data_IF_945406432438
#
_entry.id   IF_945406432438
#
_cell.length_a   1.000
_cell.length_b   1.000
_cell.length_c   1.000
_cell.angle_alpha   90.00
_cell.angle_beta   90.00
_cell.angle_gamma   90.00
#
_symmetry.space_group_name_H-M   'P 1'
#
loop_
_entity.id
_entity.type
_entity.pdbx_description
1 polymer ?
#
# COMPACT_ATOMS: atom_id res chain seq x y z
N UNK A 1 -4.67 7.44 -26.25
CA UNK A 1 -4.73 6.74 -24.95
C UNK A 1 -4.14 5.07 -25.35
N UNK A 2 -4.48 4.34 -25.46
CA UNK A 2 -3.76 2.74 -25.58
C UNK A 2 -4.36 2.05 -24.44
N UNK A 3 -3.55 0.65 -24.75
CA UNK A 3 -3.98 -0.19 -23.68
C UNK A 3 -3.17 -0.88 -22.96
N UNK A 4 -1.94 0.36 -22.90
CA UNK A 4 -0.65 0.00 -21.84
C UNK A 4 -1.02 1.05 -20.87
N UNK A 5 -0.27 0.46 -19.62
CA UNK A 5 0.37 1.58 -18.34
C UNK A 5 -0.74 2.02 -17.92
N UNK A 6 -2.07 0.97 -17.84
CA UNK A 6 -3.29 1.94 -17.42
C UNK A 6 -4.06 0.93 -16.29
N UNK A 7 -3.30 -0.09 -15.63
CA UNK A 7 -3.76 -1.02 -14.45
C UNK A 7 -3.82 0.32 -13.27
N UNK A 8 -4.71 0.09 -12.75
CA UNK A 8 -5.46 0.78 -11.11
C UNK A 8 -4.33 0.38 -10.50
N UNK A 9 -3.60 1.23 -8.96
CA UNK A 9 -2.93 0.54 -7.77
C UNK A 9 -3.49 1.51 -6.84
N UNK A 10 -3.28 1.43 -5.78
CA UNK A 10 -2.83 2.32 -4.61
C UNK A 10 -2.26 3.33 -4.71
N UNK A 11 -1.24 3.60 -5.49
CA UNK A 11 -0.77 4.47 -6.50
C UNK A 11 0.38 4.69 -6.69
N UNK A 12 0.93 5.45 -7.55
CA UNK A 12 2.45 5.01 -8.07
C UNK A 12 3.68 5.70 -7.25
N UNK A 13 4.43 4.56 -7.18
CA UNK A 13 5.36 4.17 -6.37
C UNK A 13 6.85 4.01 -6.74
N UNK A 14 7.95 3.26 -6.62
CA UNK A 14 9.16 2.91 -6.68
C UNK A 14 10.18 3.78 -6.78
N UNK A 15 11.28 3.74 -7.38
CA UNK A 15 12.39 4.65 -6.41
C UNK A 15 12.11 6.13 -7.64
N UNK A 16 11.66 5.81 -8.98
CA UNK A 16 11.71 6.90 -9.64
C UNK A 16 10.50 7.73 -9.75
N UNK A 17 9.32 7.40 -10.15
CA UNK A 17 8.43 7.78 -10.34
C UNK A 17 8.07 9.20 -9.10
N UNK A 18 7.86 8.79 -7.74
CA UNK A 18 7.96 9.78 -6.92
C UNK A 18 8.81 10.68 -6.41
N UNK A 19 10.16 10.69 -6.77
CA UNK A 19 11.05 11.67 -6.56
C UNK A 19 11.47 12.74 -7.79
N UNK A 20 11.32 12.23 -9.05
CA UNK A 20 11.00 12.92 -10.45
C UNK A 20 10.17 13.61 -10.46
N UNK A 21 9.06 13.63 -9.96
CA UNK A 21 7.93 14.43 -9.99
C UNK A 21 7.81 15.44 -8.92
N UNK A 22 8.45 15.35 -7.32
CA UNK A 22 8.85 16.37 -6.59
C UNK A 22 9.97 17.04 -7.23
N UNK A 23 10.99 16.44 -7.88
CA UNK A 23 11.89 17.30 -8.48
C UNK A 23 11.89 17.73 -9.33
N UNK A 24 10.73 17.52 -10.64
CA UNK A 24 10.06 18.58 -11.58
C UNK A 24 9.34 19.61 -11.10
N UNK A 25 8.45 19.55 -9.86
CA UNK A 25 7.60 20.60 -9.34
C UNK A 25 8.79 21.54 -8.67
N UNK A 26 9.30 20.84 -7.81
CA UNK A 26 10.80 21.79 -7.09
C UNK A 26 11.53 22.85 -8.22
N UNK A 27 11.65 22.10 -9.62
CA UNK A 27 12.46 23.01 -10.40
C UNK A 27 11.32 23.78 -11.47
N UNK A 28 10.27 23.56 -11.00
CA UNK A 28 9.33 24.63 -11.92
C UNK A 28 9.30 26.47 -10.98
N UNK A 29 9.83 26.25 -9.57
CA UNK A 29 9.82 27.20 -9.07
C UNK A 29 8.23 28.16 -8.87
N UNK A 30 8.60 29.22 -9.65
CA UNK A 30 7.30 30.53 -9.48
C UNK A 30 6.80 29.94 -11.18
N UNK A 31 7.36 29.28 -11.54
CA UNK A 31 6.75 28.82 -13.32
C UNK A 31 5.28 28.73 -13.52
N UNK A 32 3.87 29.39 -13.48
CA UNK A 32 2.96 28.90 -13.84
C UNK A 32 2.24 27.62 -14.41
N UNK A 33 1.98 26.88 -13.24
CA UNK A 33 1.49 25.54 -13.42
C UNK A 33 0.79 25.17 -12.57
N UNK A 34 -0.37 23.96 -12.95
CA UNK A 34 -1.58 23.73 -11.88
C UNK A 34 -1.29 21.81 -12.06
N UNK A 35 -0.42 20.90 -13.36
CA UNK A 35 -0.64 20.18 -13.68
C UNK A 35 0.21 19.21 -12.56
N UNK A 36 1.71 19.95 -12.72
CA UNK A 36 3.07 19.59 -12.19
C UNK A 36 2.88 19.31 -10.86
N UNK A 37 2.30 20.05 -9.99
CA UNK A 37 1.74 20.46 -8.66
C UNK A 37 0.46 19.21 -8.58
N UNK A 38 -0.37 18.89 -8.81
CA UNK A 38 -1.87 18.25 -9.22
C UNK A 38 -1.26 16.44 -8.92
N UNK A 39 -0.09 16.33 -10.10
CA UNK A 39 0.19 14.89 -10.44
C UNK A 39 1.01 14.73 -8.91
N UNK A 40 1.33 15.29 -8.50
CA UNK A 40 2.09 15.18 -7.11
C UNK A 40 1.33 14.90 -5.65
N UNK A 41 0.15 15.58 -5.72
CA UNK A 41 -0.55 15.10 -4.73
C UNK A 41 -1.70 14.66 -4.78
N UNK A 42 -1.92 13.98 -6.25
CA UNK A 42 -3.19 13.08 -6.69
C UNK A 42 -2.67 12.06 -5.69
N UNK A 43 -1.16 11.02 -6.08
CA UNK A 43 -0.52 10.29 -4.96
C UNK A 43 -0.87 10.46 -3.50
N UNK A 44 -1.02 11.11 -3.04
CA UNK A 44 -1.46 11.21 -1.84
C UNK A 44 -2.72 11.48 -1.50
N UNK A 45 -3.75 12.27 -2.05
CA UNK A 45 -5.56 11.77 -2.22
C UNK A 45 -5.62 10.43 -2.45
N UNK A 46 -4.84 9.55 -3.38
CA UNK A 46 -5.12 8.04 -3.89
C UNK A 46 -5.02 7.02 -2.90
N UNK A 47 -3.44 7.42 -2.25
CA UNK A 47 -3.60 6.96 -0.78
C UNK A 47 -4.32 6.87 0.11
N UNK A 48 -4.67 8.10 0.87
CA UNK A 48 -5.52 8.20 1.64
C UNK A 48 -7.06 7.78 1.62
N UNK A 49 -7.01 7.87 0.21
CA UNK A 49 -8.84 7.40 -0.40
C UNK A 49 -8.70 5.90 0.03
N UNK A 50 -7.47 4.90 -0.41
CA UNK A 50 -7.63 3.52 -0.28
C UNK A 50 -7.99 3.36 1.56
N UNK A 51 -6.64 4.28 2.14
CA UNK A 51 -6.92 3.72 3.65
C UNK A 51 -8.10 4.02 4.27
N UNK A 52 -8.45 4.94 3.98
CA UNK A 52 -10.08 5.21 4.08
C UNK A 52 -11.32 3.86 4.30
N UNK A 53 -11.01 4.00 2.74
CA UNK A 53 -12.16 2.48 2.47
C UNK A 53 -11.61 1.33 2.73
N UNK A 54 -10.41 0.94 2.97
CA UNK A 54 -9.83 -0.24 4.55
C UNK A 54 -10.22 -0.04 5.70
N UNK A 55 -10.29 1.15 6.46
CA UNK A 55 -11.16 1.38 7.12
C UNK A 55 -12.36 1.39 7.67
N UNK A 56 -13.00 1.95 6.69
CA UNK A 56 -14.61 1.57 6.65
C UNK A 56 -14.93 0.21 6.43
N UNK A 57 -14.72 -0.60 5.40
CA UNK A 57 -14.41 -2.67 5.52
C UNK A 57 -14.15 -2.97 7.21
N UNK A 58 -13.06 -2.23 7.36
CA UNK A 58 -12.84 -3.20 9.42
C UNK A 58 -13.24 -2.59 9.88
N UNK A 59 -14.35 -1.37 10.02
CA UNK A 59 -15.17 -0.85 10.96
C UNK A 59 -16.67 -1.65 10.80
N UNK A 60 -17.24 -2.09 9.80
CA UNK A 60 -18.37 -3.20 9.35
C UNK A 60 -18.16 -4.40 9.72
N UNK A 61 -17.25 -4.77 10.10
CA UNK A 61 -17.00 -6.22 10.84
C UNK A 61 -16.85 -6.36 12.27
N UNK A 62 -17.29 -7.24 12.77
CA UNK A 62 -17.77 -7.52 14.22
C UNK A 62 -16.45 -8.11 14.63
N UNK A 63 -15.48 -7.51 15.08
CA UNK A 63 -14.43 -8.42 16.02
C UNK A 63 -13.73 -7.47 17.22
N UNK A 64 -13.41 -8.32 17.78
CA UNK A 64 -12.62 -7.41 18.73
C UNK A 64 -11.29 -7.18 19.12
N UNK A 65 -10.71 -7.57 17.88
CA UNK A 65 -9.48 -6.76 17.43
C UNK A 65 -9.23 -6.64 15.94
N UNK A 66 -9.60 -5.69 15.27
CA UNK A 66 -8.97 -5.18 13.57
C UNK A 66 -7.92 -5.71 13.54
N UNK A 67 -7.31 -6.78 12.55
CA UNK A 67 -6.65 -6.91 12.10
C UNK A 67 -6.52 -7.03 10.47
N UNK A 68 -5.64 -6.22 10.20
CA UNK A 68 -4.90 -6.35 8.28
C UNK A 68 -4.18 -6.87 8.23
N UNK A 69 -4.20 -7.72 6.74
CA UNK A 69 -3.36 -8.53 6.47
C UNK A 69 -2.43 -8.16 5.30
N UNK A 70 -1.48 -7.38 5.43
CA UNK A 70 -1.01 -6.75 4.23
C UNK A 70 -0.56 -7.86 3.64
N UNK A 71 -1.00 -8.02 1.99
CA UNK A 71 -0.11 -9.13 1.30
C UNK A 71 0.75 -8.74 0.35
N UNK A 72 2.22 -8.73 0.54
CA UNK A 72 2.92 -8.61 -0.05
C UNK A 72 3.68 -6.48 0.23
N UNK A 73 4.63 -6.46 -0.14
CA UNK A 73 4.57 -5.20 -0.10
C UNK A 73 5.88 -4.74 -1.50
N UNK A 74 5.93 -5.34 -2.38
CA UNK A 74 6.45 -5.06 -3.73
C UNK A 74 6.02 -3.64 -4.26
N UNK A 75 6.64 -2.77 -4.71
CA UNK A 75 6.36 -1.87 -5.88
C UNK A 75 5.57 -1.97 -6.61
N UNK A 76 6.14 -3.05 -7.53
CA UNK A 76 5.01 -3.51 -8.61
C UNK A 76 5.72 -5.37 -8.77
N UNK A 77 4.46 -5.73 -9.63
CA UNK A 77 4.77 -6.56 -10.36
C UNK A 77 6.55 -6.77 -10.42
N UNK A 78 6.77 -8.49 -9.74
CA UNK A 78 8.02 -8.83 -10.31
C UNK A 78 9.64 -8.28 -9.56
N UNK A 79 8.93 -7.11 -8.52
CA UNK A 79 9.95 -6.03 -8.12
C UNK A 79 10.67 -7.56 -7.04
N UNK A 80 12.11 -6.95 -6.89
CA UNK A 80 12.61 -7.28 -5.62
C UNK A 80 13.12 -6.62 -4.61
N UNK A 81 12.11 -5.39 -4.70
CA UNK A 81 12.44 -4.27 -3.54
C UNK A 81 11.19 -3.39 -2.95
N UNK A 82 11.24 -2.82 -2.28
CA UNK A 82 10.17 -1.90 -1.33
C UNK A 82 9.76 -0.44 -1.24
N UNK A 83 11.34 -0.28 -2.07
CA UNK A 83 10.87 1.22 -1.96
C UNK A 83 10.24 2.17 -2.68
N UNK A 84 9.68 2.78 -1.81
CA UNK A 84 8.31 3.95 -2.18
C UNK A 84 7.26 3.15 -2.39
N UNK A 85 6.88 1.67 -1.89
CA UNK A 85 6.00 0.90 -2.26
C UNK A 85 4.52 1.68 -2.12
N UNK A 86 3.65 2.02 -2.46
CA UNK A 86 2.19 3.11 -2.34
C UNK A 86 1.60 2.33 -1.14
N UNK A 87 1.46 0.84 -0.82
CA UNK A 87 1.33 -0.05 0.07
C UNK A 87 1.78 0.60 1.92
N UNK A 88 3.27 1.03 1.70
CA UNK A 88 3.42 1.73 3.01
C UNK A 88 2.86 2.65 3.60
N UNK A 89 2.94 4.15 2.65
CA UNK A 89 1.95 4.50 2.87
C UNK A 89 0.27 4.43 3.83
N UNK A 90 0.05 3.62 2.79
CA UNK A 90 -1.76 3.42 3.48
C UNK A 90 -1.32 2.51 4.98
N UNK A 91 -0.30 1.71 4.87
CA UNK A 91 0.46 0.71 5.72
C UNK A 91 0.32 2.07 7.19
N UNK A 92 0.84 3.23 7.03
CA UNK A 92 1.11 4.54 8.14
C UNK A 92 -0.47 4.96 8.30
N UNK A 93 -0.47 4.99 7.24
CA UNK A 93 -2.17 6.01 7.66
C UNK A 93 -3.22 4.65 8.56
N UNK A 94 -3.20 3.56 8.10
CA UNK A 94 -4.33 2.78 9.28
C UNK A 94 -3.23 2.57 10.62
N UNK A 95 -2.21 2.26 10.78
CA UNK A 95 -1.22 2.25 11.92
C UNK A 95 -1.62 3.80 12.89
N UNK A 96 -1.82 4.96 12.34
CA UNK A 96 -2.62 6.02 12.97
C UNK A 96 -3.70 5.24 14.03
N UNK A 97 -4.22 4.37 13.79
CA UNK A 97 -5.42 4.20 13.97
C UNK A 97 -5.24 2.79 14.82
N UNK A 98 -6.40 2.46 15.78
CA UNK A 98 -6.49 1.04 16.44
C UNK A 98 -6.52 -0.41 15.74
N UNK A 99 -4.96 -0.16 15.14
CA UNK A 99 -5.88 -1.51 13.80
C UNK A 99 -4.36 -2.06 13.99
N UNK A 100 -4.59 -3.49 14.21
CA UNK A 100 -3.31 -4.28 13.96
C UNK A 100 -2.60 -4.74 12.80
N UNK A 101 -1.95 -4.38 11.98
CA UNK A 101 -0.97 -4.70 10.98
C UNK A 101 -0.17 -6.01 10.98
N UNK A 102 -0.61 -7.04 10.01
CA UNK A 102 0.15 -7.73 9.84
C UNK A 102 0.87 -7.84 8.59
N UNK A 103 1.77 -8.42 8.20
CA UNK A 103 2.70 -8.39 7.11
C UNK A 103 2.87 -9.91 6.23
N UNK A 104 2.44 -10.29 5.25
CA UNK A 104 3.03 -11.41 4.59
C UNK A 104 4.02 -10.55 3.06
N UNK A 105 5.48 -10.77 3.60
CA UNK A 105 6.15 -10.51 2.61
C UNK A 105 7.49 -11.61 2.41
N UNK A 106 7.57 -13.08 1.64
CA UNK A 106 8.58 -13.99 1.70
C UNK A 106 9.94 -13.20 1.47
N UNK A 107 9.86 -12.24 0.56
CA UNK A 107 10.93 -11.37 0.63
C UNK A 107 11.99 -10.97 1.93
N UNK A 108 11.18 -10.48 2.88
CA UNK A 108 11.48 -10.20 4.15
C UNK A 108 12.06 -10.65 5.27
N UNK A 109 13.01 -10.94 5.33
CA UNK A 109 13.38 -11.73 6.95
C UNK A 109 12.79 -11.02 8.25
N UNK A 110 13.09 -9.59 8.12
CA UNK A 110 12.77 -9.21 9.73
C UNK A 110 12.11 -7.98 9.08
N UNK A 111 11.41 -7.32 10.02
CA UNK A 111 10.97 -5.84 9.94
C UNK A 111 11.82 -4.88 11.15
N UNK A 112 11.58 -3.86 11.07
CA UNK A 112 12.52 -2.90 11.84
C UNK A 112 12.26 -3.26 12.91
N UNK A 113 12.73 -3.10 14.32
CA UNK A 113 13.03 -3.03 15.43
C UNK A 113 11.70 -1.95 16.27
N UNK A 114 11.22 -1.51 15.41
CA UNK A 114 10.62 -0.02 16.25
C UNK A 114 9.09 -0.25 15.45
N UNK A 115 9.30 -1.52 14.66
CA UNK A 115 7.75 -1.43 13.78
C UNK A 115 7.10 -1.94 14.52
N UNK A 116 5.66 -1.67 14.55
CA UNK A 116 4.43 -1.91 15.67
C UNK A 116 3.52 -3.50 14.79
N UNK A 117 4.47 -3.54 13.38
CA UNK A 117 3.56 -4.43 12.68
C UNK A 117 3.92 -5.96 12.85
N UNK A 118 3.24 -6.90 12.47
CA UNK A 118 3.94 -8.15 13.18
C UNK A 118 4.01 -8.88 11.42
N UNK A 119 5.83 -9.93 11.09
CA UNK A 119 5.93 -10.30 10.36
C UNK A 119 5.22 -11.86 10.12
N UNK A 120 4.30 -12.56 9.17
CA UNK A 120 3.80 -13.44 9.34
C UNK A 120 4.04 -13.94 8.03
N UNK A 121 5.23 -14.73 7.74
CA UNK A 121 5.44 -15.55 6.51
C UNK A 121 4.68 -16.66 6.46
N UNK A 122 4.13 -17.32 7.21
CA UNK A 122 3.34 -18.76 6.74
C UNK A 122 2.03 -18.37 6.54
N UNK A 123 1.87 -17.70 5.18
CA UNK A 123 0.56 -18.15 4.37
C UNK A 123 -0.87 -18.56 4.56
N UNK A 124 -0.73 -19.32 5.60
CA UNK A 124 -1.77 -20.33 6.13
C UNK A 124 -2.49 -19.37 7.19
N UNK A 125 -1.56 -19.16 8.51
CA UNK A 125 -1.24 -18.36 9.43
C UNK A 125 -2.22 -16.74 9.54
N UNK A 126 -1.06 -15.73 7.81
CA UNK A 126 -1.29 -14.71 8.05
C UNK A 126 -3.25 -14.68 7.26
N UNK A 127 -3.48 -15.87 6.60
CA UNK A 127 -4.63 -15.60 6.23
C UNK A 127 -6.06 -16.03 7.43
N UNK A 128 -5.92 -16.94 8.37
CA UNK A 128 -6.79 -17.25 9.44
C UNK A 128 -6.61 -15.60 10.25
N UNK A 129 -5.11 -15.19 10.19
CA UNK A 129 -5.43 -13.44 11.46
C UNK A 129 -5.49 -12.56 10.89
N UNK A 130 -5.77 -12.63 9.42
CA UNK A 130 -6.95 -11.51 8.79
C UNK A 130 -7.90 -11.01 9.04
N UNK A 131 -8.79 -10.13 9.01
CA UNK A 131 -10.09 -9.59 9.16
C UNK A 131 -10.49 -9.10 7.45
N UNK A 132 -9.12 -8.69 7.09
CA UNK A 132 -9.20 -8.11 5.14
C UNK A 132 -7.96 -8.33 5.14
N UNK A 133 -7.50 -8.84 3.95
CA UNK A 133 -6.76 -8.56 3.20
C UNK A 133 -6.08 -8.24 2.18
N UNK A 134 -4.99 -7.03 2.39
CA UNK A 134 -4.95 -5.49 1.34
C UNK A 134 -3.91 -6.13 0.27
N UNK A 135 -3.91 -6.36 -0.94
CA UNK A 135 -2.81 -6.23 -1.76
C UNK A 135 -2.70 -5.40 -2.84
N UNK A 136 -1.82 -4.33 -3.44
CA UNK A 136 -1.70 -3.84 -4.43
C UNK A 136 -2.05 -4.53 -5.69
N UNK A 137 -1.47 -6.06 -5.89
CA UNK A 137 -2.11 -7.31 -7.00
C UNK A 137 -2.21 -8.07 -5.90
N UNK A 138 -3.39 -8.47 -7.22
CA UNK A 138 -3.85 -9.94 -6.76
C UNK A 138 -3.08 -11.28 -7.12
N UNK A 139 -3.30 -11.90 -6.60
CA UNK A 139 -2.37 -13.54 -6.50
C UNK A 139 -3.71 -14.57 -6.39
N UNK A 140 -3.38 -15.28 -7.28
CA UNK A 140 -4.12 -16.76 -7.41
C UNK A 140 -3.96 -17.47 -6.10
N UNK A 141 -3.01 -17.51 -5.56
CA UNK A 141 -2.79 -17.79 -4.17
C UNK A 141 -4.00 -17.47 -2.92
N UNK A 142 -4.40 -16.38 -3.20
CA UNK A 142 -5.42 -15.64 -2.12
C UNK A 142 -7.01 -16.26 -2.59
N UNK A 143 -7.21 -16.98 -3.48
CA UNK A 143 -8.57 -17.54 -4.24
C UNK A 143 -9.37 -17.80 -3.19
N UNK A 144 -8.66 -18.80 -2.29
CA UNK A 144 -9.60 -19.36 -1.14
C UNK A 144 -9.88 -18.22 0.02
N UNK A 145 -9.36 -17.18 0.02
CA UNK A 145 -9.91 -16.03 0.82
C UNK A 145 -10.45 -14.63 0.21
N UNK A 146 -10.47 -14.72 -1.09
CA UNK A 146 -11.02 -13.89 -1.87
C UNK A 146 -12.39 -12.93 -1.13
N UNK A 147 -13.25 -13.32 -0.34
CA UNK A 147 -14.79 -12.68 -0.26
C UNK A 147 -14.58 -12.80 1.54
#
# INVERSE_FOLDING_TARGET
IGMHYNNPSFGYGGYCLPKDTKQLLANYNNIPQTLIEAIVSSNNVRKSYIAKQIINVLEERESPVKVVGVYRLIMKSNSDNFRESAIKDVIDILKSKDIKIIIYEPMLNKLESEDQSVLVNDLENFKKQANIIVTNRYDNELQDVKN
#
